data_IF_912357606376
#
_entry.id   IF_912357606376
#
_cell.length_a   1.000
_cell.length_b   1.000
_cell.length_c   1.000
_cell.angle_alpha   90.00
_cell.angle_beta   90.00
_cell.angle_gamma   90.00
#
_symmetry.space_group_name_H-M   'P 1'
#
loop_
_entity.id
_entity.type
_entity.pdbx_description
1 polymer ?
#
# COMPACT_ATOMS: atom_id res chain seq x y z
N UNK A 1 9.88 0.94 26.58
CA UNK A 1 9.61 -0.83 26.98
C UNK A 1 10.69 -0.95 27.74
N UNK A 2 10.10 -1.24 28.81
CA UNK A 2 11.14 -2.17 30.48
C UNK A 2 11.78 -2.87 29.89
N UNK A 3 13.27 -3.13 29.47
CA UNK A 3 14.20 -4.23 29.60
C UNK A 3 13.60 -5.37 30.20
N UNK A 4 13.01 -6.27 30.24
CA UNK A 4 12.72 -7.62 31.16
C UNK A 4 11.60 -8.27 30.43
N UNK A 5 10.59 -8.20 29.94
CA UNK A 5 9.18 -8.95 29.36
C UNK A 5 9.49 -8.23 27.81
N UNK A 6 9.61 -9.42 26.79
CA UNK A 6 8.77 -8.81 25.50
C UNK A 6 7.58 -8.47 25.42
N UNK A 7 7.63 -7.59 24.56
CA UNK A 7 6.14 -6.50 24.78
C UNK A 7 5.68 -7.13 23.54
N UNK A 8 4.47 -7.80 23.34
CA UNK A 8 3.45 -8.06 22.06
C UNK A 8 2.14 -7.71 22.08
N UNK A 9 2.08 -7.35 20.52
CA UNK A 9 1.29 -6.48 19.83
C UNK A 9 0.22 -7.18 19.19
N UNK A 10 -1.07 -7.21 19.63
CA UNK A 10 -2.01 -7.68 18.91
C UNK A 10 -2.01 -6.83 17.26
N UNK A 11 -2.33 -6.96 15.79
CA UNK A 11 -2.40 -6.12 15.36
C UNK A 11 -3.71 -7.37 14.32
N UNK A 12 -4.49 -6.62 13.94
CA UNK A 12 -5.65 -6.62 13.31
C UNK A 12 -6.31 -6.16 12.03
N UNK A 13 -6.29 -7.75 11.15
CA UNK A 13 -6.38 -7.32 9.54
C UNK A 13 -7.28 -8.36 9.24
N UNK A 14 -8.19 -7.87 9.26
CA UNK A 14 -9.42 -9.08 9.54
C UNK A 14 -10.15 -9.07 7.62
N UNK A 15 -10.06 -7.87 6.79
CA UNK A 15 -10.93 -8.04 5.76
C UNK A 15 -10.06 -8.82 4.42
N UNK A 16 -8.45 -8.99 4.75
CA UNK A 16 -7.92 -10.02 3.92
C UNK A 16 -6.56 -10.18 4.82
N UNK A 17 -5.91 -11.23 4.32
CA UNK A 17 -4.90 -12.15 4.86
C UNK A 17 -3.58 -11.82 4.52
N UNK A 18 -3.06 -11.54 5.57
CA UNK A 18 -1.57 -11.00 5.09
C UNK A 18 -0.61 -11.93 4.83
N UNK A 19 -1.06 -13.20 4.89
CA UNK A 19 -0.66 -14.68 3.69
C UNK A 19 -1.02 -14.29 1.88
N UNK A 20 -1.93 -13.63 1.88
CA UNK A 20 -2.55 -13.45 0.17
C UNK A 20 -1.13 -12.67 -0.44
N UNK A 21 -0.84 -13.18 -1.53
CA UNK A 21 -0.01 -12.80 -2.72
C UNK A 21 -0.97 -11.10 -2.47
N UNK A 22 0.27 -10.19 -2.55
CA UNK A 22 -0.18 -8.70 -3.01
C UNK A 22 -0.16 -8.80 -5.02
N UNK A 23 -1.81 -7.72 -4.60
CA UNK A 23 -1.80 -7.65 -6.71
C UNK A 23 -2.95 -8.46 -7.05
N UNK A 24 -3.10 -9.69 -5.97
CA UNK A 24 -4.63 -10.54 -6.24
C UNK A 24 -5.61 -10.26 -5.27
N UNK A 25 -6.63 -10.04 -5.50
CA UNK A 25 -8.13 -9.98 -4.49
C UNK A 25 -7.98 -8.62 -4.16
N UNK A 26 -8.21 -8.30 -2.70
CA UNK A 26 -8.15 -7.44 -2.08
C UNK A 26 -7.33 -7.21 -1.47
N UNK A 27 -5.51 -8.17 -1.72
CA UNK A 27 -4.28 -8.49 -1.26
C UNK A 27 -3.51 -6.78 -2.05
N UNK A 28 -3.24 -5.99 -1.38
CA UNK A 28 -2.27 -5.21 -1.66
C UNK A 28 -1.24 -4.87 -0.84
N UNK A 29 -0.75 -3.02 -1.13
CA UNK A 29 0.16 -2.24 -0.36
C UNK A 29 -0.21 -2.51 1.04
N UNK A 30 -1.16 -2.81 1.49
CA UNK A 30 -1.58 -2.36 2.68
C UNK A 30 -0.77 -4.21 3.19
N UNK A 31 -1.48 -5.35 3.22
CA UNK A 31 -0.52 -6.75 3.81
C UNK A 31 1.20 -6.44 3.36
N UNK A 32 1.62 -5.80 2.31
CA UNK A 32 3.03 -5.69 2.29
C UNK A 32 3.38 -4.46 3.81
N UNK A 33 2.47 -3.72 4.10
CA UNK A 33 2.69 -2.40 5.02
C UNK A 33 2.83 -3.48 6.51
N UNK A 34 1.49 -3.99 6.66
CA UNK A 34 1.60 -5.36 7.82
C UNK A 34 2.60 -6.12 8.07
N UNK A 35 3.14 -6.90 7.03
CA UNK A 35 3.86 -7.99 7.26
C UNK A 35 5.51 -7.49 7.64
N UNK A 36 5.92 -6.33 6.67
CA UNK A 36 6.88 -5.95 7.03
C UNK A 36 7.08 -5.13 8.25
N UNK A 37 6.22 -4.30 8.34
CA UNK A 37 6.58 -3.51 9.60
C UNK A 37 6.70 -4.55 10.87
N UNK A 38 5.61 -5.77 10.88
CA UNK A 38 5.57 -6.95 11.98
C UNK A 38 7.07 -7.63 12.13
N UNK A 39 7.67 -7.65 10.58
CA UNK A 39 9.26 -8.37 10.67
C UNK A 39 10.08 -7.27 11.71
N UNK A 40 10.13 -6.03 11.19
CA UNK A 40 11.18 -5.10 11.74
C UNK A 40 10.53 -5.10 13.22
N UNK A 41 9.59 -4.70 13.38
CA UNK A 41 9.10 -4.64 14.99
C UNK A 41 9.87 -5.99 15.73
N UNK A 42 9.48 -7.34 15.21
CA UNK A 42 10.20 -8.26 15.61
C UNK A 42 11.52 -8.35 16.40
N UNK A 43 12.23 -8.05 15.19
CA UNK A 43 13.62 -8.17 14.67
C UNK A 43 14.09 -6.95 16.04
N UNK A 44 13.29 -5.83 16.51
CA UNK A 44 13.35 -5.10 17.35
C UNK A 44 12.92 -5.25 18.66
N UNK A 45 12.49 -6.77 18.97
CA UNK A 45 12.63 -7.21 20.06
C UNK A 45 11.16 -7.56 20.86
N UNK A 46 9.84 -6.97 19.34
CA UNK A 46 8.56 -6.60 19.77
C UNK A 46 7.60 -8.28 19.17
N UNK A 47 7.21 -8.83 20.11
CA UNK A 47 6.19 -9.96 19.17
C UNK A 47 4.95 -9.47 18.68
N UNK A 48 4.61 -9.98 17.49
CA UNK A 48 3.60 -9.44 16.76
C UNK A 48 2.54 -10.46 16.22
N UNK A 49 1.35 -10.84 16.88
CA UNK A 49 0.55 -11.32 16.34
C UNK A 49 -0.31 -10.75 15.77
N UNK A 50 -0.49 -11.12 14.23
CA UNK A 50 -1.34 -10.45 13.29
C UNK A 50 -2.95 -11.08 13.28
N UNK A 51 -3.76 -10.76 13.79
CA UNK A 51 -5.23 -11.43 13.87
C UNK A 51 -6.34 -11.37 12.21
N UNK A 52 -6.64 -12.06 11.29
CA UNK A 52 -6.89 -12.18 10.33
C UNK A 52 -8.47 -13.62 10.46
N UNK A 53 -9.15 -12.70 9.65
CA UNK A 53 -10.54 -13.88 9.41
C UNK A 53 -10.20 -15.09 8.60
N UNK A 54 -10.32 -16.15 9.02
CA UNK A 54 -10.10 -17.97 8.78
C UNK A 54 -11.04 -17.28 7.23
N UNK A 55 -10.58 -17.41 6.09
CA UNK A 55 -11.31 -18.14 4.60
C UNK A 55 -11.40 -19.26 4.36
N UNK A 56 -11.13 -20.41 5.03
CA UNK A 56 -10.80 -21.42 4.61
C UNK A 56 -11.20 -22.54 5.57
N UNK A 57 -12.05 -23.44 5.66
CA UNK A 57 -12.01 -24.76 6.52
C UNK A 57 -10.62 -25.08 7.60
N UNK A 58 -9.54 -25.28 6.96
CA UNK A 58 -8.29 -26.27 7.16
C UNK A 58 -7.05 -25.24 7.32
N UNK A 59 -7.17 -24.17 7.76
CA UNK A 59 -6.17 -23.03 7.86
C UNK A 59 -5.93 -23.97 9.70
N UNK A 60 -4.50 -23.56 9.83
CA UNK A 60 -4.50 -23.82 11.05
C UNK A 60 -4.49 -22.70 12.37
N UNK A 61 -4.50 -22.84 13.46
CA UNK A 61 -5.11 -21.50 14.04
C UNK A 61 -3.70 -20.73 14.37
N UNK A 62 -2.54 -20.89 14.37
CA UNK A 62 -1.49 -20.06 14.10
C UNK A 62 -0.20 -20.09 12.86
N UNK A 63 0.10 -19.41 12.43
CA UNK A 63 1.43 -19.65 11.27
C UNK A 63 2.25 -18.88 11.65
N UNK A 64 3.37 -19.11 12.15
CA UNK A 64 4.90 -18.24 11.79
C UNK A 64 4.93 -18.13 10.87
N UNK A 65 5.53 -16.32 10.72
CA UNK A 65 5.69 -16.13 8.85
C UNK A 65 6.93 -15.45 9.37
N UNK A 66 7.80 -15.40 10.52
CA UNK A 66 8.92 -14.89 10.92
C UNK A 66 9.42 -15.23 12.38
N UNK A 67 10.63 -15.29 12.85
CA UNK A 67 10.76 -15.23 14.30
C UNK A 67 9.92 -14.30 15.39
N UNK A 68 8.99 -14.21 16.40
CA UNK A 68 8.67 -13.42 16.90
C UNK A 68 6.97 -12.81 15.75
N UNK A 69 7.04 -13.28 14.76
CA UNK A 69 5.77 -12.94 13.91
C UNK A 69 5.09 -13.90 13.66
N UNK A 70 3.23 -14.28 14.00
CA UNK A 70 2.32 -14.67 14.16
C UNK A 70 1.06 -14.49 13.48
N UNK A 71 0.45 -15.05 12.39
CA UNK A 71 -0.61 -14.84 11.84
C UNK A 71 -1.76 -15.57 12.69
N UNK A 72 -2.55 -15.22 13.38
CA UNK A 72 -3.49 -15.80 13.66
C UNK A 72 -5.30 -15.61 13.06
N UNK A 73 -5.72 -16.88 13.29
CA UNK A 73 -6.67 -17.23 12.10
C UNK A 73 -8.28 -17.12 13.13
N UNK A 74 -8.67 -16.05 12.91
CA UNK A 74 -10.01 -15.85 13.55
C UNK A 74 -11.43 -16.44 13.30
N UNK A 75 -12.14 -17.68 13.30
CA UNK A 75 -12.95 -18.11 12.95
C UNK A 75 -14.24 -17.36 12.90
N UNK A 76 -15.22 -16.48 11.85
CA UNK A 76 -16.16 -15.67 12.09
C UNK A 76 -17.04 -15.99 10.68
N UNK A 77 -18.30 -16.43 10.76
CA UNK A 77 -18.93 -16.00 9.41
C UNK A 77 -18.67 -17.48 8.74
N UNK A 78 -19.00 -17.65 7.20
CA UNK A 78 -19.00 -18.10 6.81
C UNK A 78 -17.32 -18.42 6.20
N UNK A 79 -16.67 -19.61 5.81
CA UNK A 79 -15.67 -19.53 5.48
C UNK A 79 -15.51 -19.06 4.06
N UNK A 80 -16.12 -18.84 3.12
CA UNK A 80 -16.35 -19.04 1.47
C UNK A 80 -17.53 -17.72 1.24
N UNK A 81 -17.68 -17.23 0.16
CA UNK A 81 -18.74 -16.46 -0.38
C UNK A 81 -18.89 -15.25 0.60
N UNK A 82 -18.51 -14.56 1.49
CA UNK A 82 -18.39 -13.56 2.14
C UNK A 82 -17.90 -12.12 1.45
N UNK A 83 -18.60 -11.31 0.86
CA UNK A 83 -17.94 -9.97 0.11
C UNK A 83 -17.18 -8.77 1.84
N UNK A 84 -16.56 -8.46 0.73
CA UNK A 84 -15.79 -7.37 1.76
C UNK A 84 -16.85 -6.18 2.72
N UNK A 85 -18.08 -6.25 1.73
CA UNK A 85 -18.74 -5.41 1.93
C UNK A 85 -20.23 -6.00 3.08
N UNK A 86 -19.77 -7.24 3.13
CA UNK A 86 -21.03 -8.14 4.11
C UNK A 86 -19.95 -8.66 5.53
N UNK A 87 -18.44 -8.03 5.69
CA UNK A 87 -17.69 -8.72 6.82
C UNK A 87 -17.85 -7.47 7.83
N UNK A 88 -18.61 -6.19 7.98
CA UNK A 88 -19.38 -5.42 9.01
C UNK A 88 -20.21 -6.38 9.80
N UNK A 89 -20.81 -7.07 9.04
CA UNK A 89 -22.08 -7.99 9.63
C UNK A 89 -21.71 -9.41 10.42
N UNK A 90 -19.86 -9.28 10.72
CA UNK A 90 -19.42 -10.37 11.78
C UNK A 90 -18.27 -10.22 12.51
N UNK A 91 -18.81 -8.69 12.89
CA UNK A 91 -17.74 -8.31 13.68
C UNK A 91 -18.27 -8.32 14.67
N UNK A 92 -19.40 -8.74 15.56
CA UNK A 92 -19.52 -9.58 16.64
C UNK A 92 -18.89 -11.05 16.49
N UNK A 93 -19.08 -11.65 15.56
CA UNK A 93 -18.28 -13.03 15.74
C UNK A 93 -16.94 -12.82 15.68
N UNK A 94 -16.14 -12.06 15.12
CA UNK A 94 -15.02 -12.05 14.90
C UNK A 94 -14.42 -11.30 16.53
N UNK A 95 -15.17 -10.85 17.60
CA UNK A 95 -14.76 -9.78 18.64
C UNK A 95 -15.00 -11.31 19.56
N UNK A 96 -16.31 -11.99 19.39
CA UNK A 96 -15.97 -12.76 20.38
C UNK A 96 -15.12 -14.08 20.17
N UNK A 97 -14.43 -14.47 18.41
CA UNK A 97 -13.17 -15.15 18.37
C UNK A 97 -11.77 -14.79 19.02
N UNK A 98 -11.72 -13.61 19.08
CA UNK A 98 -10.65 -12.91 19.72
C UNK A 98 -10.39 -13.01 21.42
N UNK A 99 -11.85 -12.67 22.00
CA UNK A 99 -12.10 -12.59 23.14
C UNK A 99 -11.95 -14.02 23.90
N UNK A 100 -12.22 -14.84 22.94
CA UNK A 100 -11.81 -16.51 23.21
C UNK A 100 -10.73 -16.82 23.46
N UNK A 101 -10.16 -15.97 22.26
CA UNK A 101 -8.24 -17.06 22.46
C UNK A 101 -7.44 -15.60 23.55
N UNK A 102 -7.96 -14.58 23.93
CA UNK A 102 -7.25 -13.68 24.85
C UNK A 102 -7.52 -14.42 26.03
N UNK A 103 -9.25 -14.76 26.78
CA UNK A 103 -9.18 -15.74 27.66
C UNK A 103 -8.83 -16.86 28.42
N UNK A 104 -7.89 -16.53 27.29
CA UNK A 104 -7.11 -18.28 27.25
C UNK A 104 -5.10 -18.26 27.48
N UNK A 105 -5.11 -16.67 27.44
CA UNK A 105 -3.84 -16.41 28.03
C UNK A 105 -3.39 -15.50 29.01
N UNK A 106 -2.25 -15.17 29.61
CA UNK A 106 -2.24 -14.39 30.78
C UNK A 106 -3.05 -13.03 31.04
N UNK A 107 -3.06 -12.72 31.82
CA UNK A 107 -3.71 -11.21 32.05
C UNK A 107 -2.29 -10.09 31.34
N UNK A 108 -2.72 -8.89 30.53
CA UNK A 108 -2.07 -8.20 30.10
C UNK A 108 -0.97 -8.94 29.05
N UNK A 109 -1.34 -10.06 28.29
CA UNK A 109 -0.73 -10.84 27.29
C UNK A 109 -0.33 -9.45 26.18
N UNK A 110 -1.32 -8.79 25.87
CA UNK A 110 -1.12 -7.94 24.77
C UNK A 110 -1.29 -6.54 25.73
N UNK A 111 -0.43 -5.13 25.05
CA UNK A 111 0.08 -3.87 25.70
C UNK A 111 -0.57 -3.49 25.12
N UNK A 112 -0.79 -3.49 23.36
CA UNK A 112 -1.60 -2.60 22.54
C UNK A 112 -2.54 -3.87 21.06
N UNK A 113 -3.17 -2.41 20.48
CA UNK A 113 -4.10 -3.28 19.63
C UNK A 113 -3.16 -2.19 18.45
N UNK A 114 -3.13 -2.86 17.20
CA UNK A 114 -2.87 -2.14 16.11
C UNK A 114 -3.74 -2.29 14.57
N UNK A 115 -5.16 -1.63 14.77
CA UNK A 115 -5.89 -2.29 13.32
C UNK A 115 -5.51 -1.54 12.29
N UNK A 116 -5.69 -2.11 11.22
CA UNK A 116 -5.39 -1.73 9.78
C UNK A 116 -6.53 -1.92 8.84
N UNK A 117 -6.98 -0.71 8.27
CA UNK A 117 -8.15 -0.75 7.54
C UNK A 117 -9.05 -0.80 8.10
N UNK A 118 -10.60 0.30 8.02
CA UNK A 118 -11.65 0.65 9.04
C UNK A 118 -12.24 -0.49 9.55
N UNK A 119 -12.73 -1.77 9.07
CA UNK A 119 -13.40 -2.67 9.43
C UNK A 119 -12.63 -3.41 10.81
N UNK A 120 -11.20 -3.63 10.40
CA UNK A 120 -10.33 -3.78 11.45
C UNK A 120 -10.40 -3.03 12.93
N UNK A 121 -10.35 -1.67 12.27
CA UNK A 121 -10.75 -0.32 13.16
C UNK A 121 -11.61 -0.98 14.14
N UNK A 122 -13.08 -0.63 13.57
CA UNK A 122 -14.50 -0.98 14.55
C UNK A 122 -13.88 -2.37 15.27
N UNK A 123 -13.51 -3.56 15.10
CA UNK A 123 -13.21 -4.29 16.01
C UNK A 123 -12.26 -4.81 16.33
N UNK A 124 -11.23 -3.55 16.55
CA UNK A 124 -10.18 -3.30 17.54
C UNK A 124 -10.75 -1.92 18.55
N UNK A 125 -11.71 -1.48 17.99
CA UNK A 125 -12.14 -0.93 18.84
C UNK A 125 -13.12 -1.14 19.75
N UNK A 126 -14.28 -2.09 19.91
CA UNK A 126 -14.52 -2.64 20.50
C UNK A 126 -13.71 -3.45 21.80
N UNK A 127 -12.80 -4.10 20.88
CA UNK A 127 -11.69 -5.10 21.70
C UNK A 127 -11.32 -4.21 22.90
N UNK A 128 -10.70 -2.70 22.40
CA UNK A 128 -9.88 -2.14 23.45
C UNK A 128 -11.14 -1.42 24.22
N UNK A 129 -12.36 -1.12 24.00
CA UNK A 129 -13.62 -1.06 25.54
C UNK A 129 -13.46 -2.15 26.44
N UNK A 130 -13.82 -3.34 25.33
CA UNK A 130 -13.71 -4.53 26.81
C UNK A 130 -12.74 -5.06 27.29
N UNK A 131 -11.56 -4.71 27.01
CA UNK A 131 -9.92 -5.23 27.45
C UNK A 131 -9.32 -4.05 28.20
N UNK A 132 -9.82 -2.47 28.04
CA UNK A 132 -8.98 -1.48 28.08
C UNK A 132 -7.65 -1.51 27.62
N UNK A 133 -7.56 -2.00 26.33
CA UNK A 133 -5.97 -2.13 25.55
C UNK A 133 -5.99 -0.77 24.82
N UNK A 134 -4.76 -0.27 25.04
CA UNK A 134 -4.98 1.18 23.97
C UNK A 134 -4.91 0.44 22.15
N UNK A 135 -5.71 1.30 21.84
CA UNK A 135 -5.91 0.92 20.43
C UNK A 135 -5.06 2.07 19.30
N UNK A 136 -3.72 2.19 18.61
CA UNK A 136 -3.48 2.72 17.66
C UNK A 136 -4.02 2.03 16.32
N UNK A 137 -4.59 2.67 15.12
CA UNK A 137 -4.91 2.64 13.89
C UNK A 137 -4.67 3.28 12.65
N UNK A 138 -4.25 2.47 11.77
CA UNK A 138 -4.09 2.76 10.36
C UNK A 138 -4.92 2.86 9.09
N UNK A 139 -5.46 4.02 8.87
CA UNK A 139 -6.81 3.49 7.60
C UNK A 139 -6.38 3.02 6.38
N UNK A 140 -5.44 3.34 5.56
CA UNK A 140 -4.31 2.91 4.69
C UNK A 140 -5.31 3.53 3.63
N UNK A 141 -6.35 3.62 3.73
CA UNK A 141 -7.59 4.41 2.25
C UNK A 141 -8.69 4.83 3.05
N UNK A 142 -9.31 6.14 3.29
CA UNK A 142 -10.38 6.33 3.54
C UNK A 142 -11.64 6.87 2.65
N UNK A 143 -12.74 6.37 3.19
CA UNK A 143 -13.61 6.42 2.14
C UNK A 143 -13.87 8.49 1.24
N UNK A 144 -14.66 9.55 2.46
CA UNK A 144 -14.02 10.75 1.60
C UNK A 144 -13.01 11.53 0.93
N UNK A 145 -11.47 10.72 1.10
CA UNK A 145 -10.69 11.46 -0.11
C UNK A 145 -11.43 10.58 -1.37
N UNK A 146 -11.35 9.37 -1.63
CA UNK A 146 -11.44 8.21 -2.09
C UNK A 146 -12.93 8.95 -3.11
N UNK A 147 -14.03 9.06 -2.47
CA UNK A 147 -15.39 9.81 -2.99
C UNK A 147 -14.82 11.70 -3.37
N UNK A 148 -13.89 12.09 -2.99
CA UNK A 148 -13.35 13.77 -3.47
C UNK A 148 -12.35 13.47 -5.11
N UNK A 149 -12.13 12.03 -5.22
CA UNK A 149 -10.94 11.72 -6.44
C UNK A 149 -11.83 10.27 -6.99
N UNK A 150 -13.01 10.19 -7.17
CA UNK A 150 -13.36 9.26 -8.24
C UNK A 150 -12.55 9.20 -9.54
N UNK A 151 -12.76 7.74 -10.00
CA UNK A 151 -12.13 7.78 -11.32
C UNK A 151 -13.62 7.74 -12.37
N UNK A 152 -12.99 8.12 -13.26
CA UNK A 152 -14.59 7.78 -14.40
C UNK A 152 -15.16 7.00 -14.58
N UNK A 153 -16.24 6.82 -13.90
CA UNK A 153 -17.44 5.51 -13.69
C UNK A 153 -17.31 4.86 -12.76
N UNK A 154 -16.32 5.25 -11.95
CA UNK A 154 -16.30 4.77 -10.13
C UNK A 154 -17.12 5.03 -9.40
N UNK A 155 -17.97 4.19 -8.90
CA UNK A 155 -19.21 4.40 -7.76
C UNK A 155 -18.27 4.72 -6.59
N UNK A 156 -19.19 5.99 -5.72
CA UNK A 156 -18.49 6.36 -4.63
C UNK A 156 -18.47 5.28 -3.62
N UNK A 157 -17.72 5.34 -2.71
CA UNK A 157 -17.25 4.40 -0.93
C UNK A 157 -18.59 4.82 -0.32
N UNK A 158 -19.75 3.49 0.09
CA UNK A 158 -20.85 3.84 0.77
C UNK A 158 -20.37 4.49 2.29
N UNK A 159 -21.68 5.15 2.07
CA UNK A 159 -21.59 6.17 3.73
C UNK A 159 -21.30 5.40 4.65
N UNK A 160 -22.16 4.13 5.11
CA UNK A 160 -21.35 3.40 5.71
C UNK A 160 -19.90 3.07 6.55
N UNK A 161 -19.43 3.33 5.45
CA UNK A 161 -17.72 2.86 5.47
C UNK A 161 -17.32 4.49 5.97
N UNK A 162 -17.84 5.60 5.52
CA UNK A 162 -17.74 7.03 6.24
C UNK A 162 -17.91 6.70 7.50
N UNK A 163 -18.99 6.97 7.98
CA UNK A 163 -19.31 6.64 9.57
C UNK A 163 -18.99 6.03 10.21
N UNK A 164 -18.25 4.83 9.66
CA UNK A 164 -17.11 3.40 10.37
C UNK A 164 -16.27 3.76 10.83
N UNK A 165 -15.64 4.92 9.39
CA UNK A 165 -14.43 5.50 9.46
C UNK A 165 -14.09 6.44 10.48
N UNK A 166 -15.24 7.48 10.89
CA UNK A 166 -15.26 8.50 11.47
C UNK A 166 -15.43 7.84 13.35
N UNK A 167 -16.03 6.99 13.32
CA UNK A 167 -16.08 5.96 14.79
C UNK A 167 -15.14 5.55 15.53
N UNK A 168 -14.24 4.99 14.07
CA UNK A 168 -12.95 4.76 14.69
C UNK A 168 -11.65 5.80 14.85
N UNK A 169 -11.94 6.86 14.12
CA UNK A 169 -10.76 7.78 14.22
C UNK A 169 -11.39 8.65 16.18
N UNK A 170 -12.75 8.58 16.22
CA UNK A 170 -12.93 8.65 17.57
C UNK A 170 -12.47 8.07 18.58
N UNK A 171 -12.74 6.91 18.84
CA UNK A 171 -12.15 5.69 19.70
C UNK A 171 -10.95 5.25 19.60
N UNK A 172 -10.05 5.34 18.54
CA UNK A 172 -8.73 5.43 18.55
C UNK A 172 -7.69 6.15 19.85
N UNK A 173 -6.99 5.22 20.21
CA UNK A 173 -6.07 6.29 21.42
C UNK A 173 -4.98 7.21 20.06
N UNK A 174 -4.73 6.95 19.14
CA UNK A 174 -3.84 7.38 18.49
C UNK A 174 -3.72 6.80 16.63
N UNK A 175 -3.74 7.73 15.87
CA UNK A 175 -3.92 7.34 13.83
C UNK A 175 -2.46 7.59 13.96
N UNK A 176 -2.36 6.36 13.12
CA UNK A 176 -0.94 6.45 11.91
C UNK A 176 -1.33 6.98 10.62
N UNK A 177 -0.70 7.74 10.14
CA UNK A 177 -1.15 8.51 8.94
C UNK A 177 -0.04 7.94 7.67
N UNK A 178 0.11 7.92 6.81
CA UNK A 178 1.27 7.51 5.88
C UNK A 178 1.94 8.97 5.56
N UNK A 179 1.24 9.83 5.17
CA UNK A 179 1.40 11.22 4.82
C UNK A 179 0.57 12.13 6.04
N UNK A 180 1.69 13.74 5.02
CA UNK A 180 1.35 15.14 6.45
C UNK A 180 0.04 15.21 5.53
N UNK A 181 -0.50 14.76 3.98
CA UNK A 181 -1.73 15.19 3.15
C UNK A 181 -2.87 14.08 4.00
N UNK A 182 -2.37 13.12 4.45
CA UNK A 182 -3.16 12.03 5.04
C UNK A 182 -3.69 12.26 6.44
N UNK A 183 -2.89 12.88 7.13
CA UNK A 183 -2.51 13.66 8.59
C UNK A 183 -3.39 14.34 8.19
N UNK A 184 -3.85 15.68 7.42
CA UNK A 184 -4.43 16.69 7.26
C UNK A 184 -5.84 16.63 7.17
N UNK A 185 -5.97 15.33 6.01
CA UNK A 185 -7.50 14.74 5.50
C UNK A 185 -8.44 14.00 7.08
N UNK A 186 -7.44 12.56 7.78
CA UNK A 186 -7.89 12.83 8.68
C UNK A 186 -8.29 14.04 10.34
N UNK A 187 -7.83 14.97 9.98
CA UNK A 187 -8.04 16.21 10.84
C UNK A 187 -9.65 16.95 10.45
N UNK A 188 -9.19 17.28 9.07
CA UNK A 188 -10.09 18.43 7.80
C UNK A 188 -11.34 17.46 8.13
N UNK A 189 -11.30 16.00 8.29
CA UNK A 189 -12.76 15.51 6.42
C UNK A 189 -13.57 14.17 8.18
N UNK A 190 -12.34 13.99 8.73
CA UNK A 190 -12.79 13.17 9.72
C UNK A 190 -13.04 13.31 11.41
N UNK A 191 -12.30 14.72 12.00
CA UNK A 191 -12.13 15.56 13.11
C UNK A 191 -11.41 14.67 13.86
N UNK A 192 -10.43 14.10 13.54
CA UNK A 192 -9.16 13.44 14.29
C UNK A 192 -8.58 14.84 15.01
N UNK A 193 -8.36 14.27 16.29
CA UNK A 193 -7.37 15.55 17.26
C UNK A 193 -6.14 15.64 16.70
N UNK A 194 -5.41 16.26 16.11
CA UNK A 194 -3.96 16.33 15.70
C UNK A 194 -3.00 16.18 16.34
N UNK A 195 -3.14 16.41 18.03
CA UNK A 195 -2.08 15.89 18.74
C UNK A 195 -2.00 14.27 19.11
N UNK A 196 -3.57 13.70 18.33
CA UNK A 196 -3.12 12.24 18.09
C UNK A 196 -3.05 11.40 16.87
N UNK A 197 -2.48 12.27 15.98
CA UNK A 197 -2.38 12.02 14.82
C UNK A 197 -0.90 11.86 14.33
N UNK A 198 -0.27 10.94 14.29
CA UNK A 198 1.31 10.61 13.89
C UNK A 198 1.78 10.30 12.29
N UNK A 199 2.53 11.17 11.79
CA UNK A 199 3.04 10.78 10.72
C UNK A 199 4.01 9.81 10.50
N UNK A 200 3.73 8.65 9.86
CA UNK A 200 4.49 7.42 9.73
C UNK A 200 5.03 6.84 8.48
N UNK A 201 5.84 6.93 7.30
CA UNK A 201 5.58 6.35 6.27
C UNK A 201 5.86 5.19 6.12
N UNK A 202 5.18 4.50 5.08
CA UNK A 202 5.63 2.98 4.77
C UNK A 202 6.70 2.94 4.23
N UNK A 203 7.73 1.66 4.42
CA UNK A 203 9.05 1.63 3.70
C UNK A 203 9.04 0.36 2.41
N UNK A 204 10.30 0.54 2.10
CA UNK A 204 10.38 -0.54 1.13
C UNK A 204 11.38 -1.42 1.55
N UNK A 205 11.21 -2.33 0.51
CA UNK A 205 12.38 -3.75 0.79
C UNK A 205 13.26 -3.74 -0.16
N UNK A 206 14.50 -2.67 0.78
CA UNK A 206 15.88 -2.42 -0.29
C UNK A 206 17.16 -3.38 -0.49
N UNK A 207 16.49 -4.49 -0.05
CA UNK A 207 17.41 -5.49 -0.11
C UNK A 207 16.88 -6.26 -1.63
N UNK A 208 15.55 -6.24 -1.83
CA UNK A 208 15.10 -7.11 -3.05
C UNK A 208 14.88 -5.69 -4.04
N UNK A 209 14.43 -4.62 -3.93
CA UNK A 209 14.20 -4.06 -4.54
C UNK A 209 15.61 -2.59 -4.40
N UNK A 210 16.26 -2.83 -5.38
CA UNK A 210 17.72 -2.01 -5.67
C UNK A 210 18.39 -2.40 -6.89
N UNK A 211 19.15 -0.99 -7.27
CA UNK A 211 19.78 -1.58 -8.48
C UNK A 211 20.76 -2.34 -9.05
N UNK A 212 21.49 -3.24 -8.43
CA UNK A 212 22.72 -3.86 -7.96
C UNK A 212 22.82 -4.72 -9.50
N UNK A 213 21.84 -5.78 -10.18
CA UNK A 213 21.71 -6.00 -11.07
C UNK A 213 21.49 -5.58 -12.51
N UNK A 214 21.18 -4.25 -12.75
CA UNK A 214 21.05 -3.43 -13.48
C UNK A 214 20.57 -3.84 -14.45
N UNK A 215 20.16 -2.52 -15.48
CA UNK A 215 18.59 -2.74 -16.13
C UNK A 215 18.92 -4.22 -17.71
N UNK A 216 20.55 -3.89 -18.12
CA UNK A 216 21.08 -4.78 -18.57
C UNK A 216 20.62 -6.17 -18.56
N UNK A 217 21.27 -6.64 -17.17
CA UNK A 217 21.11 -8.15 -17.05
C UNK A 217 19.91 -8.46 -16.56
N UNK A 218 18.64 -7.32 -16.23
CA UNK A 218 17.42 -7.39 -15.90
C UNK A 218 16.48 -7.83 -16.91
N UNK A 219 16.91 -7.22 -18.38
CA UNK A 219 16.55 -7.11 -19.72
C UNK A 219 16.46 -8.54 -20.38
N UNK A 220 17.94 -8.83 -19.90
CA UNK A 220 18.19 -9.99 -20.45
C UNK A 220 17.50 -11.71 -19.72
N UNK A 221 17.35 -11.51 -18.54
CA UNK A 221 16.55 -12.09 -17.98
C UNK A 221 15.40 -12.47 -18.25
N UNK A 222 14.52 -11.49 -18.58
CA UNK A 222 13.02 -11.15 -19.27
C UNK A 222 12.61 -11.16 -20.23
N UNK A 223 13.94 -11.25 -21.26
CA UNK A 223 14.25 -11.30 -22.55
C UNK A 223 13.21 -10.31 -23.39
N UNK A 224 13.44 -9.36 -22.93
CA UNK A 224 13.80 -7.94 -23.20
C UNK A 224 14.88 -7.28 -24.21
N UNK A 225 14.37 -6.80 -25.64
CA UNK A 225 15.25 -6.40 -26.54
C UNK A 225 15.87 -4.93 -25.69
N UNK A 226 17.06 -4.84 -26.25
CA UNK A 226 18.03 -4.06 -25.26
C UNK A 226 17.45 -2.68 -25.88
N UNK A 227 17.28 -2.12 -26.74
CA UNK A 227 16.61 -1.03 -27.00
C UNK A 227 15.23 -0.48 -27.13
N UNK A 228 14.44 -1.87 -26.67
CA UNK A 228 13.08 -1.07 -26.51
C UNK A 228 13.26 -0.40 -25.30
N UNK A 229 11.96 0.54 -25.57
CA UNK A 229 11.52 1.85 -24.81
C UNK A 229 10.59 0.90 -23.92
N UNK A 230 10.72 0.73 -22.51
CA UNK A 230 9.46 0.07 -21.78
C UNK A 230 8.54 1.37 -20.76
N UNK A 231 7.47 1.38 -20.35
CA UNK A 231 6.82 1.68 -19.49
C UNK A 231 5.95 0.70 -19.46
N UNK A 232 6.18 0.72 -17.66
CA UNK A 232 5.47 -0.23 -16.92
C UNK A 232 4.27 0.17 -16.03
N UNK A 233 3.39 -0.20 -15.89
CA UNK A 233 2.31 0.14 -14.50
C UNK A 233 2.11 -1.29 -13.82
N UNK A 234 2.27 -0.94 -12.41
CA UNK A 234 2.12 -2.27 -11.56
C UNK A 234 1.15 -2.25 -10.57
N UNK A 235 0.30 -3.09 -10.54
CA UNK A 235 -1.01 -2.58 -9.64
C UNK A 235 -2.07 -3.43 -10.00
N UNK A 236 -3.36 -3.51 -8.94
CA UNK A 236 -4.54 -4.25 -9.03
C UNK A 236 -4.90 -3.35 -10.60
N UNK A 237 -5.70 -4.03 -10.93
CA UNK A 237 -6.23 -3.68 -12.19
C UNK A 237 -7.78 -2.94 -12.03
N UNK A 238 -7.68 -1.63 -11.31
CA UNK A 238 -9.12 -1.29 -10.83
C UNK A 238 -9.03 0.35 -11.92
N UNK A 239 -10.26 0.82 -11.84
CA UNK A 239 -10.18 2.44 -12.52
C UNK A 239 -9.48 2.90 -11.77
N UNK A 240 -9.90 3.27 -10.57
CA UNK A 240 -8.63 4.16 -9.70
C UNK A 240 -7.33 4.23 -9.85
N UNK A 241 -6.74 3.08 -10.26
CA UNK A 241 -5.64 2.99 -10.15
C UNK A 241 -5.12 3.59 -11.65
N UNK A 242 -6.60 4.07 -12.84
CA UNK A 242 -5.85 4.27 -13.60
C UNK A 242 -4.90 4.10 -14.60
N UNK A 243 -4.83 2.79 -15.20
CA UNK A 243 -4.43 2.07 -16.59
C UNK A 243 -4.31 2.36 -17.82
N UNK A 244 -5.76 2.57 -17.37
CA UNK A 244 -6.38 3.17 -19.21
C UNK A 244 -5.87 4.32 -19.61
N UNK A 245 -5.42 5.61 -18.56
CA UNK A 245 -4.41 6.72 -18.84
C UNK A 245 -3.11 6.44 -19.57
N UNK A 246 -2.55 5.81 -18.98
CA UNK A 246 -1.10 5.00 -19.54
C UNK A 246 -1.39 4.61 -21.41
N UNK A 247 -2.38 3.87 -21.21
CA UNK A 247 -2.97 3.05 -22.80
C UNK A 247 -3.31 4.32 -23.12
N UNK A 248 -3.43 5.26 -23.28
CA UNK A 248 -4.16 6.14 -23.60
C UNK A 248 -3.20 7.39 -24.06
N UNK A 249 -2.17 7.40 -23.24
CA UNK A 249 -1.15 8.11 -23.55
C UNK A 249 -0.30 7.53 -24.31
N UNK A 250 0.18 6.28 -24.29
CA UNK A 250 1.25 5.62 -25.71
C UNK A 250 0.34 5.39 -26.29
N UNK A 251 -1.11 5.39 -26.44
CA UNK A 251 -1.65 5.57 -28.07
C UNK A 251 -1.11 6.89 -28.48
N UNK A 252 -1.53 8.72 -27.69
CA UNK A 252 -1.39 9.49 -28.54
C UNK A 252 0.76 9.63 -28.97
N UNK A 253 1.53 8.84 -28.21
CA UNK A 253 2.95 9.40 -28.58
C UNK A 253 2.94 8.27 -29.42
N UNK A 254 2.21 7.22 -29.90
CA UNK A 254 2.59 6.39 -31.10
C UNK A 254 1.94 7.36 -32.06
N UNK A 255 0.89 7.85 -32.35
CA UNK A 255 0.06 8.35 -33.35
C UNK A 255 1.41 9.73 -33.79
N UNK A 256 2.01 10.48 -32.89
CA UNK A 256 2.69 11.52 -32.94
C UNK A 256 4.06 11.26 -33.19
N UNK A 257 4.69 10.13 -32.70
CA UNK A 257 5.17 9.40 -33.43
C UNK A 257 5.80 8.03 -33.71
N UNK A 258 5.19 7.74 -34.89
CA UNK A 258 5.26 6.23 -35.23
C UNK A 258 6.38 5.60 -35.33
N UNK A 259 7.72 5.95 -35.98
CA UNK A 259 8.69 5.36 -35.39
C UNK A 259 8.49 4.39 -33.94
N UNK A 260 8.26 5.16 -33.14
CA UNK A 260 8.49 5.07 -31.73
C UNK A 260 7.86 3.54 -30.90
N UNK A 261 6.91 3.12 -32.17
CA UNK A 261 5.78 1.92 -32.20
C UNK A 261 6.89 0.58 -32.37
N UNK A 262 7.56 0.67 -33.24
CA UNK A 262 8.86 -0.54 -33.34
C UNK A 262 9.68 -0.77 -32.23
N UNK A 263 9.47 -0.02 -31.28
CA UNK A 263 10.58 -0.37 -30.38
C UNK A 263 9.55 -0.43 -28.85
N UNK A 264 9.09 0.12 -28.59
CA UNK A 264 7.53 0.51 -27.65
C UNK A 264 7.05 -0.53 -27.16
N UNK A 265 7.04 -0.55 -25.87
CA UNK A 265 6.91 -2.17 -24.86
C UNK A 265 6.15 -1.64 -23.97
N UNK A 266 4.77 -1.49 -23.78
CA UNK A 266 3.75 -0.81 -22.87
C UNK A 266 3.17 -2.45 -21.73
N UNK A 267 3.85 -2.03 -20.08
CA UNK A 267 3.69 -3.52 -19.61
C UNK A 267 2.31 -3.09 -18.66
N UNK A 268 1.41 -3.97 -18.72
CA UNK A 268 0.65 -3.59 -17.66
C UNK A 268 0.61 -4.99 -16.62
N UNK A 269 0.95 -4.87 -15.36
CA UNK A 269 1.27 -6.03 -14.52
C UNK A 269 0.03 -5.68 -13.58
N UNK A 270 -0.40 -6.88 -13.45
CA UNK A 270 -1.79 -7.19 -11.60
C UNK A 270 -2.62 -7.84 -12.61
N UNK A 271 -3.47 -8.29 -10.67
CA UNK A 271 -4.46 -9.19 -11.00
C UNK A 271 -5.92 -8.06 -11.22
N UNK A 272 -6.86 -8.91 -11.66
CA UNK A 272 -8.10 -8.28 -11.21
C UNK A 272 -8.77 -8.13 -9.56
N UNK A 273 -8.94 -7.39 -9.16
CA UNK A 273 -9.74 -7.65 -8.17
C UNK A 273 -11.12 -8.35 -7.72
N UNK A 274 -11.48 -9.09 -7.43
CA UNK A 274 -13.16 -9.66 -7.13
C UNK A 274 -14.01 -8.81 -6.91
N UNK A 275 -15.15 -9.27 -7.88
CA UNK A 275 -16.40 -8.40 -7.81
C UNK A 275 -16.85 -7.99 -9.58
N UNK A 276 -16.78 -8.99 -9.96
CA UNK A 276 -17.19 -9.49 -11.57
C UNK A 276 -17.21 -8.43 -12.72
N UNK A 277 -16.70 -7.06 -13.00
CA UNK A 277 -16.29 -6.83 -14.09
C UNK A 277 -14.92 -7.21 -14.22
N UNK A 278 -14.58 -7.87 -15.61
CA UNK A 278 -13.43 -8.65 -16.12
C UNK A 278 -12.85 -6.91 -16.53
N UNK A 279 -12.65 -6.19 -15.49
CA UNK A 279 -11.46 -5.16 -15.81
C UNK A 279 -10.22 -4.78 -16.54
N UNK A 280 -9.41 -6.16 -16.67
CA UNK A 280 -8.40 -6.51 -17.62
C UNK A 280 -9.25 -6.92 -19.00
N UNK A 281 -10.10 -7.16 -19.38
CA UNK A 281 -11.07 -7.71 -20.77
C UNK A 281 -11.20 -6.17 -21.28
N UNK A 282 -11.12 -5.20 -20.52
CA UNK A 282 -12.14 -3.57 -20.61
C UNK A 282 -10.68 -3.19 -21.21
N UNK A 283 -9.10 -3.79 -20.44
CA UNK A 283 -8.04 -2.46 -20.83
C UNK A 283 -7.27 -3.71 -22.21
N UNK A 284 -8.06 -4.96 -22.32
CA UNK A 284 -7.54 -5.43 -23.57
C UNK A 284 -8.37 -4.68 -25.00
N UNK A 285 -9.66 -4.29 -24.21
CA UNK A 285 -10.63 -4.19 -25.61
C UNK A 285 -9.97 -2.37 -25.63
N UNK A 286 -9.58 -1.59 -24.85
CA UNK A 286 -8.87 -0.59 -24.57
C UNK A 286 -7.63 -0.68 -25.78
N UNK A 287 -7.21 -1.31 -25.37
CA UNK A 287 -5.76 -1.22 -26.13
C UNK A 287 -6.22 -1.52 -27.78
N UNK A 288 -6.93 -2.50 -28.27
CA UNK A 288 -7.45 -2.75 -29.42
C UNK A 288 -8.23 -1.75 -30.08
N UNK A 289 -9.15 -0.73 -29.30
CA UNK A 289 -10.09 0.00 -30.23
C UNK A 289 -8.55 1.29 -30.08
N UNK A 290 -7.62 1.42 -29.25
CA UNK A 290 -6.75 2.63 -29.57
C UNK A 290 -6.01 1.77 -30.83
N UNK A 291 -5.61 1.06 -31.09
CA UNK A 291 -5.11 0.31 -32.15
C UNK A 291 -3.30 0.00 -31.80
N UNK A 292 -3.12 -0.43 -30.15
CA UNK A 292 -1.88 -0.45 -29.58
C UNK A 292 -1.83 -2.07 -29.09
N UNK A 293 -2.72 -2.83 -29.45
CA UNK A 293 -2.44 -3.83 -28.83
C UNK A 293 -1.13 -4.68 -29.36
N UNK A 294 -0.72 -4.41 -29.88
CA UNK A 294 1.11 -5.14 -30.49
C UNK A 294 1.80 -4.55 -29.65
N UNK A 295 2.06 -3.20 -28.86
CA UNK A 295 2.55 -2.94 -27.90
C UNK A 295 2.69 -3.26 -26.48
N UNK A 296 1.36 -3.31 -26.23
CA UNK A 296 1.05 -3.77 -24.79
C UNK A 296 0.97 -5.55 -24.47
N UNK A 297 1.41 -5.30 -22.97
CA UNK A 297 1.90 -6.72 -22.90
C UNK A 297 0.84 -6.72 -21.14
N UNK A 298 0.18 -7.54 -20.81
CA UNK A 298 -0.84 -7.82 -19.91
C UNK A 298 0.30 -9.20 -19.05
N UNK A 299 0.82 -8.35 -17.94
CA UNK A 299 1.36 -9.68 -17.00
C UNK A 299 0.82 -9.87 -15.75
N UNK A 300 0.51 -11.27 -15.27
CA UNK A 300 -0.11 -11.52 -14.11
C UNK A 300 0.91 -11.06 -12.89
N UNK A 301 0.01 -11.01 -11.45
CA UNK A 301 1.23 -10.71 -10.80
C UNK A 301 2.34 -12.11 -10.56
N UNK A 302 3.36 -11.59 -10.01
CA UNK A 302 4.77 -11.73 -10.19
C UNK A 302 4.85 -11.72 -8.50
N UNK A 303 5.97 -12.96 -8.38
CA UNK A 303 6.53 -12.57 -7.37
C UNK A 303 7.68 -11.22 -6.77
N UNK A 304 8.16 -11.32 -5.67
CA UNK A 304 8.67 -9.51 -5.45
C UNK A 304 10.43 -9.51 -6.29
N UNK A 305 10.72 -10.70 -5.80
CA UNK A 305 12.20 -10.80 -6.74
C UNK A 305 12.09 -10.47 -8.57
N UNK A 306 10.89 -11.14 -8.68
CA UNK A 306 11.00 -11.40 -10.69
C UNK A 306 10.56 -9.47 -10.60
N UNK A 307 9.19 -9.10 -9.70
CA UNK A 307 8.88 -7.52 -10.40
C UNK A 307 9.99 -6.77 -9.67
N UNK A 308 11.49 -7.20 -8.64
CA UNK A 308 12.16 -6.11 -8.89
C UNK A 308 13.17 -6.13 -10.27
N UNK A 309 13.11 -7.26 -10.73
CA UNK A 309 13.44 -7.38 -12.39
C UNK A 309 12.67 -6.67 -13.66
N UNK A 310 11.30 -6.78 -13.08
CA UNK A 310 10.25 -5.70 -14.26
C UNK A 310 10.70 -3.98 -14.09
N UNK A 311 10.84 -4.01 -12.56
CA UNK A 311 11.44 -2.44 -12.48
C UNK A 311 12.60 -2.36 -13.22
N UNK A 312 13.77 -3.20 -12.67
CA UNK A 312 14.99 -2.96 -13.71
C UNK A 312 15.16 -2.41 -14.97
N UNK A 313 14.24 -3.43 -15.36
CA UNK A 313 13.96 -3.49 -17.07
C UNK A 313 13.10 -2.25 -17.63
N UNK A 314 12.66 -1.70 -16.83
CA UNK A 314 11.80 -0.65 -17.02
C UNK A 314 12.68 0.81 -17.59
N UNK A 315 12.32 1.57 -18.36
CA UNK A 315 12.71 3.23 -18.72
C UNK A 315 12.11 3.97 -17.69
N UNK A 316 10.62 4.12 -17.34
CA UNK A 316 9.74 4.51 -16.20
C UNK A 316 8.64 3.54 -16.20
N UNK A 317 8.56 3.94 -14.56
CA UNK A 317 7.37 3.19 -14.41
C UNK A 317 6.68 4.03 -13.94
N UNK A 318 4.92 3.97 -14.47
CA UNK A 318 3.48 4.92 -14.36
C UNK A 318 2.91 4.83 -13.32
N UNK A 319 2.30 5.63 -12.74
CA UNK A 319 1.63 5.50 -11.49
C UNK A 319 0.41 6.61 -11.57
N UNK A 320 -0.79 6.36 -12.63
CA UNK A 320 -1.33 7.69 -12.99
C UNK A 320 -2.98 6.97 -11.90
N UNK A 321 -2.73 7.22 -10.55
CA UNK A 321 -3.93 6.53 -9.99
C UNK A 321 -4.39 7.81 -9.46
N UNK A 322 -6.13 7.73 -9.32
CA UNK A 322 -6.84 9.25 -9.02
C UNK A 322 -6.74 8.70 -7.20
N UNK A 323 -6.48 8.30 -6.36
CA UNK A 323 -6.11 7.70 -5.13
C UNK A 323 -4.97 7.04 -4.84
N UNK A 324 -4.26 7.87 -3.97
CA UNK A 324 -3.06 7.00 -3.55
C UNK A 324 -3.12 7.47 -2.34
N UNK A 325 -2.91 6.21 -0.93
CA UNK A 325 -2.16 7.07 0.41
C UNK A 325 -1.28 7.23 0.40
N UNK A 326 -0.40 6.22 -0.29
CA UNK A 326 1.40 6.44 -0.27
C UNK A 326 2.05 6.04 -1.80
N UNK A 327 1.99 5.00 -2.22
CA UNK A 327 2.32 4.79 -3.81
C UNK A 327 3.76 3.93 -3.25
N UNK A 328 3.58 2.47 -2.58
CA UNK A 328 4.61 1.55 -2.75
C UNK A 328 5.64 1.13 -3.73
N UNK A 329 4.41 1.23 -5.07
CA UNK A 329 4.96 0.73 -6.31
C UNK A 329 5.88 2.02 -6.74
N UNK A 330 5.90 3.09 -6.42
CA UNK A 330 6.80 4.30 -6.50
C UNK A 330 8.11 4.22 -6.03
N UNK A 331 8.01 3.85 -5.25
CA UNK A 331 9.23 3.61 -4.06
C UNK A 331 9.85 2.40 -4.64
N UNK A 332 9.28 1.18 -5.01
CA UNK A 332 10.04 0.06 -5.24
C UNK A 332 10.52 0.08 -6.54
N UNK A 333 9.62 0.86 -7.42
CA UNK A 333 11.07 1.12 -9.00
C UNK A 333 12.33 1.94 -8.95
N UNK A 334 11.37 3.18 -7.60
CA UNK A 334 12.93 4.20 -7.00
C UNK A 334 14.05 3.43 -6.97
N UNK A 335 13.49 2.85 -6.08
CA UNK A 335 14.58 1.66 -5.02
C UNK A 335 15.23 0.61 -6.15
N UNK A 336 14.99 0.74 -7.18
CA UNK A 336 15.62 -0.55 -7.98
C UNK A 336 16.66 0.75 -9.48
N UNK A 337 16.30 1.55 -9.05
CA UNK A 337 16.59 3.11 -10.13
C UNK A 337 16.17 2.96 -10.99
N UNK A 338 14.76 2.98 -11.16
CA UNK A 338 13.81 3.16 -12.10
C UNK A 338 12.81 4.35 -12.10
N UNK A 339 13.51 5.48 -12.52
CA UNK A 339 12.50 7.03 -12.72
C UNK A 339 10.82 6.63 -12.74
N UNK A 340 10.09 7.47 -12.03
CA UNK A 340 8.62 7.11 -11.91
C UNK A 340 7.87 8.65 -12.40
N UNK A 341 6.69 8.10 -13.31
CA UNK A 341 5.96 9.72 -13.96
C UNK A 341 4.33 9.04 -13.09
N UNK A 342 4.42 10.23 -12.01
CA UNK A 342 2.76 9.77 -11.24
C UNK A 342 2.10 10.73 -11.45
N UNK A 343 0.65 10.62 -11.14
CA UNK A 343 -0.45 11.91 -10.56
C UNK A 343 0.21 12.10 -9.43
N UNK A 344 0.08 14.03 -9.31
CA UNK A 344 0.40 14.82 -8.58
C UNK A 344 -0.56 14.56 -7.18
N UNK A 345 -1.18 13.27 -6.56
CA UNK A 345 -1.95 13.04 -5.72
C UNK A 345 -1.67 12.87 -4.45
N UNK A 346 -2.31 13.12 -3.52
CA UNK A 346 -1.93 12.23 -2.57
C UNK A 346 -0.96 12.09 -1.42
N UNK A 347 -0.37 10.63 -1.46
CA UNK A 347 0.77 10.23 -1.11
C UNK A 347 1.97 10.29 -2.08
N UNK A 348 1.29 10.71 -3.59
CA UNK A 348 2.54 10.35 -4.59
C UNK A 348 3.41 11.93 -4.34
N UNK A 349 2.76 12.33 -4.06
CA UNK A 349 3.67 13.87 -3.77
C UNK A 349 4.73 13.59 -2.78
N UNK A 350 4.31 12.56 -1.97
CA UNK A 350 5.99 12.44 -1.10
C UNK A 350 6.52 11.09 -1.61
N UNK A 351 5.90 10.12 -2.33
CA UNK A 351 6.68 9.45 -2.58
C UNK A 351 7.73 9.68 -3.66
N UNK A 352 7.08 10.40 -4.60
CA UNK A 352 7.74 10.94 -5.67
C UNK A 352 8.45 12.36 -5.36
N UNK A 353 9.90 12.62 -5.79
CA UNK A 353 10.47 13.58 -5.49
C UNK A 353 9.91 14.37 -6.88
N UNK A 354 9.16 15.42 -7.18
CA UNK A 354 9.15 15.92 -8.06
C UNK A 354 10.82 16.49 -9.29
N UNK A 355 10.66 16.36 -10.68
CA UNK A 355 12.05 16.54 -11.33
C UNK A 355 13.50 15.83 -10.17
N UNK A 356 13.15 15.19 -9.54
CA UNK A 356 14.47 14.32 -8.61
C UNK A 356 14.57 13.11 -8.99
N UNK A 357 13.61 12.48 -8.52
CA UNK A 357 13.46 10.86 -8.45
C UNK A 357 12.25 10.57 -9.44
N UNK A 358 11.35 11.79 -10.17
CA UNK A 358 10.87 11.17 -10.91
C UNK A 358 9.96 12.28 -11.47
N UNK A 359 8.76 12.70 -12.40
CA UNK A 359 7.95 13.82 -12.70
C UNK A 359 6.68 13.04 -12.01
N UNK A 360 6.07 14.92 -11.62
CA UNK A 360 5.12 14.42 -11.44
C UNK A 360 3.60 15.20 -12.26
N UNK A 361 2.52 14.65 -12.73
CA UNK A 361 1.82 15.10 -13.46
C UNK A 361 0.67 15.23 -13.58
N UNK A 362 0.05 16.72 -13.34
CA UNK A 362 -1.49 16.92 -12.86
C UNK A 362 -2.37 16.55 -13.91
N UNK A 363 -3.32 15.70 -12.94
CA UNK A 363 -4.33 15.34 -13.16
C UNK A 363 -4.05 13.89 -14.66
N UNK A 364 -5.19 13.80 -15.11
CA UNK A 364 -5.17 12.15 -15.79
C UNK A 364 -5.19 12.25 -17.02
N UNK A 365 -4.90 13.84 -17.42
CA UNK A 365 -5.10 14.29 -19.15
C UNK A 365 -3.94 13.22 -20.13
N UNK A 366 -4.67 12.59 -20.69
CA UNK A 366 -3.42 11.55 -21.61
C UNK A 366 -2.93 11.97 -22.21
N UNK A 367 -3.08 13.39 -22.93
CA UNK A 367 -2.14 14.49 -23.71
C UNK A 367 -0.68 15.01 -22.77
N UNK A 368 -1.24 15.31 -20.86
CA UNK A 368 0.06 15.56 -20.36
C UNK A 368 0.36 14.73 -20.17
N UNK A 369 0.22 13.37 -19.73
CA UNK A 369 1.19 12.12 -19.43
C UNK A 369 2.34 11.46 -20.91
N UNK A 370 1.12 12.17 -22.04
CA UNK A 370 1.84 11.32 -23.61
C UNK A 370 3.29 12.62 -23.75
N UNK A 371 2.92 13.84 -23.00
CA UNK A 371 3.91 14.90 -23.26
C UNK A 371 5.50 14.60 -22.45
N UNK A 372 4.58 13.97 -20.94
CA UNK A 372 5.49 14.18 -19.68
C UNK A 372 6.42 12.95 -20.24
N UNK A 373 6.22 11.43 -20.37
CA UNK A 373 6.52 10.31 -21.02
C UNK A 373 7.54 10.96 -22.59
N UNK A 374 7.01 11.43 -23.38
CA UNK A 374 7.72 11.53 -24.52
C UNK A 374 8.85 12.38 -24.13
N UNK A 375 8.76 13.09 -23.60
CA UNK A 375 10.31 14.42 -23.31
C UNK A 375 11.38 13.53 -22.28
N UNK A 376 10.62 12.60 -20.97
CA UNK A 376 11.55 11.66 -20.54
C UNK A 376 12.53 10.87 -21.50
N UNK A 377 11.31 10.03 -22.65
CA UNK A 377 11.91 9.25 -23.59
C UNK A 377 13.32 10.06 -24.54
N UNK A 378 12.64 11.20 -25.35
CA UNK A 378 13.69 11.86 -25.77
C UNK A 378 15.34 12.42 -25.19
N UNK A 379 15.04 12.42 -23.61
CA UNK A 379 16.29 12.99 -23.01
C UNK A 379 17.46 12.20 -21.97
N UNK A 380 17.60 11.03 -22.41
CA UNK A 380 17.96 10.04 -21.61
C UNK A 380 19.22 10.43 -20.69
N UNK A 381 20.17 11.40 -20.79
CA UNK A 381 20.96 12.12 -19.81
C UNK A 381 19.82 12.37 -18.17
N UNK A 382 18.66 13.32 -18.60
CA UNK A 382 17.29 13.37 -17.64
C UNK A 382 17.37 12.31 -17.36
N UNK A 383 16.88 11.22 -17.59
CA UNK A 383 16.34 9.66 -17.10
C UNK A 383 17.70 9.38 -16.20
N UNK A 384 19.21 9.61 -16.73
CA UNK A 384 20.09 8.99 -15.89
C UNK A 384 19.96 9.78 -14.45
N UNK A 385 19.52 11.23 -14.23
CA UNK A 385 19.55 11.88 -13.24
C UNK A 385 18.64 11.38 -12.60
N UNK A 386 17.51 11.27 -13.15
CA UNK A 386 15.96 10.73 -12.50
C UNK A 386 16.49 9.46 -11.72
N UNK A 387 17.04 8.76 -12.32
CA UNK A 387 17.41 7.24 -12.27
C UNK A 387 18.62 7.06 -10.50
N UNK A 388 19.13 8.42 -10.87
CA UNK A 388 20.07 8.56 -9.64
C UNK A 388 19.57 8.84 -8.86
N UNK A 389 18.51 9.81 -8.51
CA UNK A 389 17.61 10.55 -7.27
C UNK A 389 16.55 9.92 -6.89
N UNK A 390 16.11 8.95 -7.50
CA UNK A 390 15.24 7.71 -7.35
C UNK A 390 15.96 6.89 -6.26
N UNK A 391 17.08 6.48 -6.55
CA UNK A 391 17.72 5.49 -5.36
C UNK A 391 17.66 5.86 -4.65
N UNK A 392 18.69 7.52 -4.66
CA UNK A 392 18.90 7.94 -3.52
C UNK A 392 17.39 8.50 -2.50
N UNK A 393 16.36 8.85 -3.06
CA UNK A 393 14.89 9.24 -2.70
C UNK A 393 14.22 7.91 -1.83
N UNK A 394 14.35 7.10 -2.72
CA UNK A 394 14.03 5.68 -1.91
C UNK A 394 14.68 5.13 -0.97
N UNK A 395 16.14 5.29 -0.50
CA UNK A 395 16.73 5.12 0.40
C UNK A 395 16.42 5.37 1.74
N UNK A 396 15.88 6.79 1.83
CA UNK A 396 15.52 7.19 3.14
C UNK A 396 13.87 6.31 3.25
N UNK A 397 13.39 5.50 3.04
CA UNK A 397 12.16 4.92 3.05
C UNK A 397 12.04 3.46 3.75
N UNK A 398 13.15 2.94 4.43
CA UNK A 398 13.74 1.76 4.50
C UNK A 398 12.72 1.20 6.02
N UNK A 399 12.07 0.06 5.78
CA UNK A 399 10.74 -0.51 6.83
C UNK A 399 11.31 -0.58 8.45
N UNK A 400 12.75 -0.26 8.42
CA UNK A 400 13.35 -0.16 9.74
C UNK A 400 13.01 1.24 10.39
N UNK A 401 12.97 2.20 9.20
CA UNK A 401 12.76 3.54 10.24
C UNK A 401 11.45 3.39 10.27
N UNK A 402 10.09 2.71 9.26
CA UNK A 402 8.69 2.91 9.64
C UNK A 402 8.62 2.18 11.29
N UNK A 403 9.12 0.83 10.95
CA UNK A 403 8.90 0.10 12.37
C UNK A 403 9.31 0.76 13.41
N UNK A 404 10.65 1.41 13.30
CA UNK A 404 11.05 2.55 14.77
C UNK A 404 9.73 3.53 14.90
N UNK A 405 9.50 4.28 14.11
CA UNK A 405 8.55 4.94 14.31
C UNK A 405 7.46 4.76 14.54
N UNK A 406 6.89 3.51 14.23
CA UNK A 406 5.80 3.16 15.04
C UNK A 406 5.70 2.68 16.43
N UNK A 407 7.15 1.98 16.44
CA UNK A 407 7.13 1.67 18.00
C UNK A 407 7.03 3.06 19.23
N UNK A 408 7.47 3.85 18.42
CA UNK A 408 7.48 5.46 19.44
C UNK A 408 6.11 5.97 19.46
N UNK A 409 5.53 5.66 18.90
CA UNK A 409 3.86 5.97 18.62
C UNK A 409 3.35 4.95 19.77
N UNK A 410 3.70 3.68 19.93
CA UNK A 410 3.22 2.25 21.01
C UNK A 410 3.86 3.06 22.28
N UNK A 411 4.95 3.55 22.16
CA UNK A 411 5.50 4.00 23.69
C UNK A 411 4.62 5.18 24.07
N UNK A 412 4.25 6.40 23.13
CA UNK A 412 3.25 7.18 23.48
C UNK A 412 1.79 6.99 23.37
N UNK A 413 1.14 6.11 23.62
CA UNK A 413 -0.32 5.32 23.67
C UNK A 413 -0.25 4.66 24.83
N UNK A 414 1.49 3.99 25.13
CA UNK A 414 1.31 3.18 26.50
C UNK A 414 1.09 4.43 27.60
N UNK A 415 1.84 5.09 27.27
CA UNK A 415 2.48 6.55 28.30
C UNK A 415 0.94 6.92 28.94
N UNK A 416 0.20 7.47 27.96
CA UNK A 416 -0.76 8.30 28.00
C UNK A 416 -1.70 7.30 29.01
N UNK A 417 -1.82 5.72 28.95
CA UNK A 417 -2.80 4.92 29.95
C UNK A 417 -1.82 5.13 31.42
N UNK A 418 -0.92 5.00 31.40
CA UNK A 418 0.10 4.89 32.61
C UNK A 418 -0.36 6.02 33.33
N UNK A 419 -1.10 7.52 32.68
CA UNK A 419 -0.99 8.84 33.81
C UNK A 419 0.63 9.71 34.01
N UNK A 420 1.38 8.99 33.28
CA UNK A 420 2.42 9.81 33.29
C UNK A 420 3.15 10.47 32.00
N UNK A 421 2.17 11.08 31.65
CA UNK A 421 2.29 11.77 29.84
C UNK A 421 2.68 13.20 30.50
N UNK A 422 3.67 13.59 30.05
CA UNK A 422 4.22 15.21 30.15
C UNK A 422 5.33 15.11 29.11
N UNK A 423 4.36 15.25 28.05
CA UNK A 423 5.03 15.68 26.80
C UNK A 423 6.65 16.48 26.62
N UNK A 424 7.60 16.12 26.84
CA UNK A 424 8.48 16.63 26.02
C UNK A 424 8.32 16.52 24.87
N UNK A 425 8.02 17.21 23.70
CA UNK A 425 7.96 17.48 22.09
C UNK A 425 8.98 16.98 21.43
N UNK A 426 9.12 15.46 21.35
CA UNK A 426 9.55 15.30 19.96
C UNK A 426 9.73 15.63 18.42
N UNK A 427 10.80 16.33 18.70
CA UNK A 427 11.58 17.03 17.54
C UNK A 427 11.54 15.81 16.57
N UNK A 428 10.95 15.37 15.53
CA UNK A 428 10.87 14.84 14.32
C UNK A 428 11.22 15.81 13.29
N UNK A 429 12.61 16.31 13.00
CA UNK A 429 13.14 16.63 12.21
C UNK A 429 13.49 15.65 11.09
#
# INVERSE_FOLDING_TARGET
MKRGKKSRIATLMVHTSPLDQAGVGDAGGMNVYVVESAKKMAAAGVEVDIFTRANKPNLPESIEIADGVNVKHLIAGPFEGLSKEELPSQLGALTSAFMQHQNQLPNHYYQLLHSHYWISGQLGWVISEQTSIPLIHTMHTTAKVKNLNLAQGENPEPQIRAIGEEQVVKAATGLIANTDAEAASLVSLYGACPDNVFVVAPGVDLTTYNPADGKANARQRLDIAPDAIMLTFVGRIQPHKGPDVLLRAAAQMVEHTPHLRAKLAVVIMGGSSGGGVNELDNLKALAKFLKIDDVVHFIAPVSNHLLADWYRASDLVCVPSYSESFGLVALEAQACGTPVVATAIGGLRTAVSDGISGSLVDGHDPKAWSAVISRLIAEPQRRLLLSIGAVEHASHFGWENTARKTLDVYDWALSKKSGTGSLSRLNLA
#
